data_IF_566583179244
#
_entry.id   IF_566583179244
#
_cell.length_a   1.000
_cell.length_b   1.000
_cell.length_c   1.000
_cell.angle_alpha   90.00
_cell.angle_beta   90.00
_cell.angle_gamma   90.00
#
_symmetry.space_group_name_H-M   'P 1'
#
loop_
_entity.id
_entity.type
_entity.pdbx_description
1 polymer ?
#
# COMPACT_ATOMS: atom_id res chain seq x y z
N UNK A 1 8.75 13.11 16.07
CA UNK A 1 7.54 12.35 16.44
C UNK A 1 8.18 10.90 15.41
N UNK A 2 7.05 9.95 15.86
CA UNK A 2 7.40 8.89 14.87
C UNK A 2 6.28 8.65 14.04
N UNK A 3 6.81 8.47 12.82
CA UNK A 3 6.00 8.71 11.10
C UNK A 3 4.60 7.38 11.19
N UNK A 4 3.51 8.10 11.04
CA UNK A 4 2.44 7.46 10.68
C UNK A 4 1.98 7.11 9.51
N UNK A 5 2.11 5.75 9.54
CA UNK A 5 1.78 5.20 7.94
C UNK A 5 0.77 4.22 8.06
N UNK A 6 -0.54 4.19 7.15
CA UNK A 6 -1.26 3.75 6.92
C UNK A 6 -1.31 3.13 5.66
N UNK A 7 -1.85 1.59 5.68
CA UNK A 7 -1.81 0.98 4.63
C UNK A 7 -3.23 0.75 3.53
N UNK A 8 -3.16 0.54 2.47
CA UNK A 8 -4.39 -0.39 1.57
C UNK A 8 -3.90 -1.69 1.90
N UNK A 9 -5.15 -2.75 1.14
CA UNK A 9 -4.31 -4.15 0.75
C UNK A 9 -3.61 -4.06 -0.09
N UNK A 10 -3.78 -3.38 -1.41
CA UNK A 10 -2.98 -3.37 -2.65
C UNK A 10 -1.58 -3.49 -2.30
N UNK A 11 -1.17 -2.32 -1.66
CA UNK A 11 0.36 -2.24 -1.62
C UNK A 11 1.34 -3.37 -1.16
N UNK A 12 0.65 -4.30 0.47
CA UNK A 12 1.04 -5.20 0.96
C UNK A 12 1.06 -6.27 0.02
N UNK A 13 -0.29 -6.50 -0.45
CA UNK A 13 -0.54 -8.00 -1.35
C UNK A 13 0.78 -7.98 -2.67
N UNK A 14 0.56 -7.01 -3.11
CA UNK A 14 1.58 -6.88 -4.34
C UNK A 14 2.99 -6.93 -4.09
N UNK A 15 3.60 -6.50 -2.99
CA UNK A 15 4.82 -6.63 -2.21
C UNK A 15 5.08 -8.00 -1.77
N UNK A 16 4.58 -8.42 -1.46
CA UNK A 16 4.16 -9.89 -0.32
C UNK A 16 3.87 -10.81 -1.69
N UNK A 17 3.30 -11.27 -2.75
CA UNK A 17 3.15 -11.57 -4.14
C UNK A 17 4.53 -11.71 -4.63
N UNK A 18 5.76 -10.72 -4.21
CA UNK A 18 7.18 -10.85 -5.41
C UNK A 18 8.35 -10.59 -3.93
N UNK A 19 7.60 -11.16 -2.66
CA UNK A 19 8.55 -11.30 -1.88
C UNK A 19 9.33 -10.31 -1.34
N UNK A 20 8.68 -9.00 -1.58
CA UNK A 20 9.71 -7.77 -1.34
C UNK A 20 8.92 -6.90 -0.46
N UNK A 21 7.73 -7.84 0.60
CA UNK A 21 7.16 -7.17 1.87
C UNK A 21 8.03 -6.37 2.85
N UNK A 22 9.26 -7.13 2.98
CA UNK A 22 9.91 -6.65 4.12
C UNK A 22 10.20 -5.49 3.40
N UNK A 23 10.53 -4.58 2.36
CA UNK A 23 10.82 -3.39 2.12
C UNK A 23 9.85 -2.02 2.74
N UNK A 24 8.79 -2.46 3.29
CA UNK A 24 7.99 -1.67 3.73
C UNK A 24 8.31 -1.19 5.40
N UNK A 25 8.72 -2.65 5.63
CA UNK A 25 9.42 -2.46 6.75
C UNK A 25 10.69 -2.17 7.26
N UNK A 26 11.60 -2.06 6.41
CA UNK A 26 12.94 -1.19 6.39
C UNK A 26 12.33 0.29 5.97
N UNK A 27 11.34 0.72 5.20
CA UNK A 27 11.22 1.84 4.68
C UNK A 27 10.94 2.65 6.09
N UNK A 28 9.48 2.17 6.57
CA UNK A 28 8.78 3.06 7.13
C UNK A 28 8.88 2.19 9.28
N UNK A 29 9.29 1.02 9.13
CA UNK A 29 9.69 0.76 10.53
C UNK A 29 8.21 -0.51 10.83
N UNK A 30 7.13 0.63 11.13
CA UNK A 30 6.10 -0.10 11.00
C UNK A 30 4.80 0.18 10.28
N UNK A 31 3.84 -0.42 10.02
CA UNK A 31 2.57 0.12 9.20
C UNK A 31 1.31 -0.30 9.84
N UNK A 32 0.38 0.93 9.68
CA UNK A 32 -1.08 0.17 10.62
C UNK A 32 -1.87 0.23 9.37
N UNK A 33 -2.88 -1.23 9.67
CA UNK A 33 -4.22 -0.91 8.41
C UNK A 33 -5.34 -1.05 9.27
N UNK A 34 -6.39 -0.96 8.92
CA UNK A 34 -7.89 -0.63 9.40
C UNK A 34 -7.95 -2.17 9.33
N UNK A 35 -9.22 -2.65 10.00
CA UNK A 35 -9.92 -4.23 10.32
C UNK A 35 -10.17 -4.75 8.43
N UNK A 36 -10.81 -3.92 7.79
CA UNK A 36 -11.30 -4.46 7.07
C UNK A 36 -9.76 -4.85 5.86
N UNK A 37 -9.13 -3.86 5.72
CA UNK A 37 -7.85 -4.02 4.98
C UNK A 37 -7.49 -5.83 5.40
N UNK A 38 -7.14 -5.73 6.44
CA UNK A 38 -6.75 -7.39 7.55
C UNK A 38 -7.68 -8.00 6.99
N UNK A 39 -8.89 -8.02 7.09
CA UNK A 39 -9.78 -9.03 6.70
C UNK A 39 -9.54 -9.39 4.75
N UNK A 40 -9.50 -8.54 4.45
CA UNK A 40 -9.13 -8.33 2.65
C UNK A 40 -7.68 -9.34 2.36
N UNK A 41 -6.83 -8.85 2.75
CA UNK A 41 -5.35 -9.64 3.39
C UNK A 41 -5.20 -10.97 3.73
N UNK A 42 -6.16 -11.66 4.74
CA UNK A 42 -6.10 -12.88 5.39
C UNK A 42 -7.11 -14.01 4.85
N UNK A 43 -7.86 -12.96 3.72
CA UNK A 43 -9.28 -13.97 3.05
C UNK A 43 -8.78 -15.29 2.17
N UNK A 44 -9.30 -16.25 1.99
CA UNK A 44 -9.19 -16.86 0.89
C UNK A 44 -9.00 -16.62 -0.09
N UNK A 45 -9.08 -15.67 -1.02
CA UNK A 45 -9.19 -14.54 -2.25
C UNK A 45 -7.49 -14.23 -2.00
N UNK A 46 -7.05 -13.85 -0.74
CA UNK A 46 -5.90 -13.44 -0.80
C UNK A 46 -4.56 -14.19 -1.15
N UNK A 47 -4.85 -15.34 -1.25
CA UNK A 47 -3.82 -16.58 -1.37
C UNK A 47 -2.77 -16.92 -0.19
N UNK A 48 -2.49 -17.96 0.70
CA UNK A 48 -1.50 -18.57 1.20
C UNK A 48 -0.46 -17.66 1.82
N UNK A 49 0.22 -17.04 0.37
CA UNK A 49 1.22 -16.70 0.39
C UNK A 49 1.16 -15.45 1.11
N UNK A 50 0.29 -14.39 1.05
CA UNK A 50 -0.10 -12.64 1.54
C UNK A 50 -0.68 -13.45 2.80
N UNK A 51 -1.61 -14.19 3.31
CA UNK A 51 -2.32 -14.22 4.44
C UNK A 51 -0.76 -14.64 5.60
N UNK A 52 -0.06 -15.21 5.45
CA UNK A 52 1.03 -15.50 6.15
C UNK A 52 2.01 -14.85 6.21
N UNK A 53 2.57 -13.90 5.24
CA UNK A 53 3.23 -12.54 5.23
C UNK A 53 2.54 -12.03 5.97
N UNK A 54 1.66 -11.45 5.83
CA UNK A 54 0.40 -10.30 7.09
C UNK A 54 0.69 -11.08 8.25
N UNK A 55 0.06 -12.40 8.99
CA UNK A 55 -0.05 -12.65 9.83
C UNK A 55 1.40 -13.08 10.74
N UNK A 56 2.56 -13.27 9.97
CA UNK A 56 3.44 -13.21 10.73
C UNK A 56 4.46 -12.33 10.57
N UNK A 57 4.04 -11.03 10.38
CA UNK A 57 4.87 -9.56 10.51
C UNK A 57 4.40 -9.12 12.05
N UNK A 58 5.54 -8.56 12.59
CA UNK A 58 4.83 -8.19 14.05
C UNK A 58 4.72 -6.47 13.85
N UNK A 59 5.36 -5.87 12.46
CA UNK A 59 5.46 -4.57 12.53
C UNK A 59 4.25 -3.80 11.63
N UNK A 60 3.12 -5.05 10.96
CA UNK A 60 2.02 -4.34 10.48
C UNK A 60 0.98 -4.50 11.82
N UNK A 61 0.16 -3.71 11.88
CA UNK A 61 -0.69 -3.48 13.23
C UNK A 61 -2.03 -3.17 12.72
N UNK A 62 -2.97 -3.89 13.00
CA UNK A 62 -4.41 -4.09 12.71
C UNK A 62 -5.15 -3.06 13.71
N UNK A 63 -6.03 -2.37 13.34
CA UNK A 63 -6.61 -1.65 14.11
C UNK A 63 -8.40 -0.83 13.96
N UNK A 64 -9.52 -0.98 14.51
CA UNK A 64 -10.77 -0.51 14.30
C UNK A 64 -10.78 1.07 13.80
N UNK A 65 -11.19 1.29 12.82
CA UNK A 65 -11.39 2.14 12.32
C UNK A 65 -12.61 3.24 13.34
N UNK A 66 -12.76 4.13 13.71
CA UNK A 66 -13.63 5.19 14.98
C UNK A 66 -14.37 6.20 13.86
N UNK A 67 -14.07 6.44 12.84
CA UNK A 67 -14.83 7.15 12.02
C UNK A 67 -15.69 6.51 10.64
N UNK A 68 -16.69 6.09 11.12
CA UNK A 68 -17.48 4.85 10.33
C UNK A 68 -18.48 5.62 9.29
N UNK A 69 -18.78 7.23 10.25
CA UNK A 69 -19.36 8.32 8.94
C UNK A 69 -19.21 8.60 7.52
N UNK A 70 -17.78 9.04 7.91
CA UNK A 70 -16.50 9.01 6.94
C UNK A 70 -16.21 7.96 5.81
N UNK A 71 -16.56 6.54 6.36
CA UNK A 71 -16.43 5.28 5.90
C UNK A 71 -17.04 4.97 4.72
N UNK A 72 -18.74 5.16 5.55
CA UNK A 72 -20.29 4.96 4.83
C UNK A 72 -20.03 5.89 3.44
N UNK A 73 -19.60 7.21 3.31
CA UNK A 73 -19.54 8.38 2.69
C UNK A 73 -18.58 7.76 1.56
N UNK A 74 -17.88 7.58 2.32
CA UNK A 74 -16.26 6.84 1.10
C UNK A 74 -16.96 6.36 0.41
N UNK A 75 -17.59 4.84 0.91
CA UNK A 75 -17.95 3.39 0.14
C UNK A 75 -18.59 3.57 -1.07
N UNK A 76 -19.59 4.88 -1.54
CA UNK A 76 -20.52 5.22 -2.56
C UNK A 76 -19.01 5.31 -3.91
N UNK A 77 -17.99 5.35 -3.46
CA UNK A 77 -16.72 5.98 -4.69
C UNK A 77 -15.73 4.86 -4.33
N UNK A 78 -15.57 4.11 -3.45
CA UNK A 78 -14.32 3.05 -3.31
C UNK A 78 -14.75 2.21 -2.84
N UNK A 79 -13.70 0.53 -2.84
CA UNK A 79 -14.35 -0.58 -1.91
C UNK A 79 -13.95 0.39 -0.17
N UNK A 80 -14.30 -0.68 0.56
CA UNK A 80 -14.76 -1.06 2.04
C UNK A 80 -13.08 -0.82 2.03
N UNK A 81 -12.03 -1.76 2.31
CA UNK A 81 -10.79 -1.89 2.60
C UNK A 81 -10.08 0.10 2.05
N UNK A 82 -10.36 0.72 0.74
CA UNK A 82 -9.84 1.95 0.50
C UNK A 82 -10.23 3.09 1.60
N UNK A 83 -12.09 2.77 1.54
CA UNK A 83 -12.59 3.93 2.35
C UNK A 83 -11.93 3.81 4.01
N UNK A 84 -11.94 2.42 4.52
CA UNK A 84 -11.51 2.38 5.99
C UNK A 84 -10.16 2.93 5.74
N UNK A 85 -8.97 2.50 4.95
CA UNK A 85 -7.67 3.10 4.83
C UNK A 85 -7.75 4.64 4.84
N UNK A 86 -8.83 5.22 3.77
CA UNK A 86 -8.65 6.84 3.83
C UNK A 86 -9.21 7.39 5.02
N UNK A 87 -9.99 7.36 5.69
CA UNK A 87 -11.25 7.76 6.82
C UNK A 87 -9.91 7.05 7.97
N UNK A 88 -8.89 6.21 7.87
CA UNK A 88 -8.05 6.11 8.92
C UNK A 88 -6.94 7.14 8.98
N UNK A 89 -6.19 6.85 7.80
CA UNK A 89 -5.37 8.21 7.89
C UNK A 89 -5.97 9.66 7.86
N UNK A 90 -7.00 9.66 7.99
CA UNK A 90 -7.36 10.96 8.40
C UNK A 90 -7.80 11.08 10.32
N UNK A 91 -8.33 10.36 10.52
CA UNK A 91 -8.50 9.87 11.81
C UNK A 91 -6.95 9.92 12.53
N UNK A 92 -6.04 9.33 12.28
CA UNK A 92 -4.65 9.37 12.88
C UNK A 92 -3.97 10.54 12.52
N UNK A 93 -4.17 11.69 11.77
CA UNK A 93 -3.62 12.57 10.47
C UNK A 93 -2.34 11.92 10.81
N UNK A 94 -2.29 10.88 9.03
CA UNK A 94 -1.40 9.85 9.26
C UNK A 94 -0.36 11.08 8.12
N UNK A 95 1.36 10.28 7.88
CA UNK A 95 2.15 11.13 7.44
C UNK A 95 2.06 10.86 5.73
N UNK A 96 1.01 9.70 5.78
CA UNK A 96 1.71 9.02 4.51
C UNK A 96 -0.06 7.69 4.42
N UNK A 97 -0.52 7.68 3.26
CA UNK A 97 -0.96 6.32 3.03
C UNK A 97 -0.51 5.96 1.70
N UNK A 98 -0.44 4.32 1.91
CA UNK A 98 -0.29 3.47 0.75
C UNK A 98 -1.24 3.01 0.35
N UNK A 99 -1.59 3.56 -0.93
CA UNK A 99 -2.63 3.28 -1.82
C UNK A 99 -2.64 3.53 -3.64
N UNK A 100 -2.59 2.39 -4.24
CA UNK A 100 -2.21 1.99 -5.41
C UNK A 100 -3.61 2.37 -6.54
N UNK A 101 -4.56 2.18 -6.13
CA UNK A 101 -6.17 2.26 -7.07
C UNK A 101 -6.02 3.65 -7.10
N UNK A 102 -6.41 3.57 -8.44
CA UNK A 102 -7.09 5.46 -9.14
C UNK A 102 -7.95 6.09 -8.31
N UNK A 103 -9.11 5.25 -8.08
CA UNK A 103 -10.29 5.73 -7.35
C UNK A 103 -10.03 6.43 -6.08
N UNK A 104 -9.46 5.21 -5.16
CA UNK A 104 -8.87 5.43 -3.92
C UNK A 104 -7.77 6.67 -3.79
N UNK A 105 -6.77 6.91 -4.06
CA UNK A 105 -5.84 8.04 -4.68
C UNK A 105 -6.66 9.19 -4.68
N UNK A 106 -7.30 9.67 -5.69
CA UNK A 106 -8.23 10.23 -6.17
C UNK A 106 -9.11 10.67 -5.14
N UNK A 107 -9.73 9.99 -4.29
CA UNK A 107 -10.58 10.23 -2.57
C UNK A 107 -9.77 10.62 -1.75
N UNK A 108 -8.52 10.13 -1.48
CA UNK A 108 -7.30 10.36 -0.05
C UNK A 108 -6.73 11.81 -0.80
N UNK A 109 -6.53 12.38 -1.78
CA UNK A 109 -5.86 13.48 -2.61
C UNK A 109 -7.20 14.39 -2.55
N UNK A 110 -8.03 14.28 -2.58
CA UNK A 110 -9.06 14.98 -2.90
C UNK A 110 -9.41 15.65 -1.44
N UNK A 111 -9.35 14.42 0.15
CA UNK A 111 -9.34 14.95 1.07
C UNK A 111 -8.36 15.53 1.59
N UNK A 112 -6.92 15.58 1.51
CA UNK A 112 -6.08 16.20 1.69
C UNK A 112 -4.85 15.09 2.37
N UNK A 113 -4.85 14.05 2.35
CA UNK A 113 -4.32 13.01 2.97
C UNK A 113 -2.79 12.71 2.13
N UNK A 114 -2.02 12.54 2.50
CA UNK A 114 -0.75 12.65 1.60
C UNK A 114 -0.40 10.89 0.89
N UNK A 115 -0.22 10.51 -0.44
CA UNK A 115 -0.18 9.25 -0.48
C UNK A 115 1.10 8.70 -1.26
N UNK A 116 1.46 7.65 -1.00
CA UNK A 116 2.50 6.94 -2.09
C UNK A 116 1.82 5.50 -2.69
N UNK A 117 1.59 4.88 -3.33
CA UNK A 117 2.15 3.42 -4.14
C UNK A 117 3.07 2.99 -4.31
N UNK A 118 3.27 1.58 -4.39
CA UNK A 118 4.07 0.17 -4.64
C UNK A 118 5.48 0.77 -5.54
N UNK A 119 4.96 1.78 -6.77
CA UNK A 119 6.18 2.05 -7.46
C UNK A 119 6.85 3.34 -6.70
N UNK A 120 6.28 4.16 -5.70
CA UNK A 120 7.03 5.17 -5.14
C UNK A 120 7.52 4.86 -3.90
N UNK A 121 7.29 3.67 -3.23
CA UNK A 121 8.31 2.56 -2.47
C UNK A 121 9.43 2.16 -2.85
N UNK A 122 8.94 1.30 -4.38
CA UNK A 122 10.02 1.00 -4.45
C UNK A 122 11.35 2.04 -5.60
N UNK A 123 11.23 3.16 -5.53
CA UNK A 123 11.85 4.21 -5.59
C UNK A 123 12.87 5.07 -4.70
N UNK A 124 11.93 4.88 -3.65
CA UNK A 124 12.23 5.03 -2.22
C UNK A 124 13.16 3.88 -1.56
N UNK A 125 12.85 2.61 -1.83
CA UNK A 125 13.92 1.13 -1.46
C UNK A 125 15.02 2.13 -2.35
N UNK A 126 15.15 1.99 -3.44
CA UNK A 126 16.43 2.22 -4.43
C UNK A 126 16.72 3.34 -4.01
N UNK A 127 16.62 4.74 -3.87
CA UNK A 127 17.10 5.43 -2.96
C UNK A 127 18.13 5.15 -1.90
N UNK A 128 17.33 4.53 -1.00
CA UNK A 128 17.92 3.86 0.40
C UNK A 128 18.92 3.25 0.30
N UNK A 129 18.91 2.21 -0.71
CA UNK A 129 20.30 1.14 -1.48
C UNK A 129 19.50 -0.11 -0.91
N UNK A 130 18.18 0.04 -0.61
CA UNK A 130 17.63 -1.27 0.09
C UNK A 130 17.37 -2.47 -1.08
N UNK A 131 17.22 -2.18 -2.52
CA UNK A 131 16.75 -2.81 -3.99
C UNK A 131 18.24 -1.82 -4.99
N UNK A 132 18.73 -2.70 -5.65
CA UNK A 132 20.07 -2.68 -6.48
C UNK A 132 18.78 -1.85 -7.40
N UNK A 133 18.12 -2.20 -8.39
CA UNK A 133 16.88 -1.81 -9.34
C UNK A 133 15.65 -1.95 -9.08
N UNK A 134 14.75 -1.51 -9.73
CA UNK A 134 13.62 -1.46 -9.45
C UNK A 134 12.54 -2.01 -10.88
N UNK A 135 13.48 -1.59 -11.86
CA UNK A 135 12.79 -2.70 -13.20
C UNK A 135 12.97 -4.40 -12.55
N UNK A 136 13.33 -5.20 -12.17
CA UNK A 136 13.34 -6.53 -11.97
C UNK A 136 11.76 -6.50 -10.94
N UNK A 137 11.93 -5.85 -9.76
CA UNK A 137 10.58 -5.70 -8.69
C UNK A 137 9.11 -5.51 -10.13
N UNK A 138 9.34 -4.35 -10.81
CA UNK A 138 8.29 -3.97 -11.43
C UNK A 138 8.03 -5.59 -12.35
N UNK A 139 8.93 -5.93 -13.29
CA UNK A 139 8.44 -7.11 -13.96
C UNK A 139 8.16 -7.98 -13.16
N UNK A 140 8.35 -8.52 -12.20
CA UNK A 140 7.87 -9.63 -11.00
C UNK A 140 6.94 -9.15 -10.58
N UNK A 141 6.38 -7.55 -10.15
CA UNK A 141 4.83 -7.24 -9.91
C UNK A 141 3.95 -7.37 -11.29
N UNK A 142 4.17 -7.05 -12.28
CA UNK A 142 3.47 -7.32 -13.67
C UNK A 142 3.40 -8.73 -13.89
N UNK A 143 4.63 -9.50 -13.52
CA UNK A 143 3.82 -11.08 -14.21
C UNK A 143 3.38 -11.61 -13.43
N UNK A 144 3.45 -11.82 -11.89
CA UNK A 144 3.00 -12.39 -10.62
C UNK A 144 1.97 -11.60 -9.94
N UNK A 145 1.83 -10.48 -9.59
CA UNK A 145 0.28 -10.03 -8.79
C UNK A 145 -0.30 -9.67 -10.27
N UNK A 146 -1.33 -9.15 -9.70
CA UNK A 146 -2.68 -8.38 -10.33
C UNK A 146 -2.15 -6.69 -10.67
N UNK A 147 -1.15 -6.43 -11.03
CA UNK A 147 -0.35 -5.32 -11.29
C UNK A 147 -0.03 -4.71 -12.15
N UNK A 148 -0.71 -3.69 -12.63
CA UNK A 148 -1.40 -3.16 -13.67
C UNK A 148 -0.53 -1.66 -13.89
N UNK A 149 0.20 -1.46 -14.86
CA UNK A 149 1.10 -0.38 -15.01
C UNK A 149 0.89 0.20 -16.49
N UNK A 150 0.73 1.28 -17.12
CA UNK A 150 0.62 1.78 -18.22
C UNK A 150 2.34 1.62 -19.02
N UNK A 151 2.43 1.43 -19.97
CA UNK A 151 4.17 1.85 -20.54
C UNK A 151 4.79 3.13 -20.09
N UNK A 152 3.63 4.45 -20.57
CA UNK A 152 4.10 5.39 -20.15
C UNK A 152 5.00 5.36 -18.52
N UNK A 153 3.96 5.44 -17.79
CA UNK A 153 4.45 5.46 -16.07
C UNK A 153 5.49 4.48 -15.78
N UNK A 154 5.36 3.26 -16.32
CA UNK A 154 7.05 2.28 -16.12
C UNK A 154 7.98 2.90 -16.44
N UNK A 155 8.13 3.80 -17.68
CA UNK A 155 9.31 4.28 -18.46
C UNK A 155 9.75 5.11 -17.40
N UNK A 156 8.69 5.89 -17.05
CA UNK A 156 8.90 7.45 -16.30
C UNK A 156 9.30 6.71 -14.83
N UNK A 157 8.79 5.55 -14.29
CA UNK A 157 9.59 4.87 -13.24
C UNK A 157 11.14 4.53 -13.31
N UNK A 158 11.38 4.28 -14.55
CA UNK A 158 12.56 3.68 -14.71
C UNK A 158 13.90 4.79 -14.70
N UNK A 159 13.10 5.83 -15.55
CA UNK A 159 14.30 7.24 -15.98
C UNK A 159 14.02 7.89 -14.32
N UNK A 160 13.13 7.34 -13.20
CA UNK A 160 13.28 8.16 -11.94
C UNK A 160 14.21 7.86 -11.09
N UNK A 161 14.18 6.24 -11.78
CA UNK A 161 15.11 5.32 -10.71
C UNK A 161 17.10 5.33 -11.94
N UNK A 162 16.96 6.30 -12.78
CA UNK A 162 17.97 6.07 -13.19
C UNK A 162 18.11 4.82 -14.10
N UNK A 163 17.51 3.82 -13.78
CA UNK A 163 17.48 2.56 -15.46
C UNK A 163 16.73 2.79 -16.16
#
# INVERSE_FOLDING_TARGET
MAVIVVSNTSPISNLAMVGQLTILQEIYSKIIIPTAVYNELTDEGAGDVVATAVQSSTWIETQPVANLTLVTSLQSKVNEGEAEAIAFAIELDADELLIDERLGRREATRLGVPITGVLGVLLIAKQRGLITAVKPVMDELIAQAVFRVSSQLYSDILQAAGE
#
